data_IF_823180378345
#
_entry.id   IF_823180378345
#
_cell.length_a   1.000
_cell.length_b   1.000
_cell.length_c   1.000
_cell.angle_alpha   90.00
_cell.angle_beta   90.00
_cell.angle_gamma   90.00
#
_symmetry.space_group_name_H-M   'P 1'
#
loop_
_entity.id
_entity.type
_entity.pdbx_description
1 polymer ?
#
# COMPACT_ATOMS: atom_id res chain seq x y z
N UNK A 1 0.70 -13.23 14.26
CA UNK A 1 0.73 -14.42 13.37
C UNK A 1 -0.28 -13.89 12.13
N UNK A 2 -1.00 -12.99 11.84
CA UNK A 2 -1.98 -13.09 11.17
C UNK A 2 -1.66 -12.66 9.79
N UNK A 3 -0.51 -11.49 9.89
CA UNK A 3 -0.11 -11.14 8.66
C UNK A 3 0.51 -12.44 7.66
N UNK A 4 1.13 -13.10 7.71
CA UNK A 4 1.21 -14.36 7.14
C UNK A 4 -0.20 -15.12 6.20
N UNK A 5 -1.02 -15.13 7.71
CA UNK A 5 -2.33 -15.94 6.98
C UNK A 5 -2.72 -14.73 6.02
N UNK A 6 -3.01 -13.86 6.08
CA UNK A 6 -3.48 -12.84 5.07
C UNK A 6 -3.05 -13.29 3.59
N UNK A 7 -1.72 -13.39 3.56
CA UNK A 7 -0.79 -13.66 2.35
C UNK A 7 -1.05 -14.82 1.47
N UNK A 8 -2.02 -15.55 2.49
CA UNK A 8 -2.32 -16.89 2.17
C UNK A 8 -3.62 -17.35 2.23
N UNK A 9 -4.74 -16.00 1.79
CA UNK A 9 -5.89 -15.96 2.25
C UNK A 9 -6.50 -16.45 1.03
N UNK A 10 -7.11 -17.46 0.80
CA UNK A 10 -7.49 -18.81 0.06
C UNK A 10 -8.72 -18.01 -0.83
N UNK A 11 -9.55 -17.00 -0.23
CA UNK A 11 -10.58 -16.36 -1.39
C UNK A 11 -9.94 -15.12 -2.04
N UNK A 12 -8.66 -14.52 -1.49
CA UNK A 12 -7.97 -13.73 -1.88
C UNK A 12 -7.69 -14.19 -3.46
N UNK A 13 -6.47 -15.46 -3.34
CA UNK A 13 -6.12 -16.26 -4.53
C UNK A 13 -7.06 -16.78 -5.49
N UNK A 14 -8.24 -16.97 -4.74
CA UNK A 14 -9.08 -17.43 -5.64
C UNK A 14 -9.72 -17.05 -6.94
N UNK A 15 -9.97 -15.42 -5.97
CA UNK A 15 -10.16 -14.60 -7.08
C UNK A 15 -9.10 -14.04 -8.47
N UNK A 16 -7.55 -13.66 -7.49
CA UNK A 16 -6.59 -13.48 -8.07
C UNK A 16 -6.06 -14.43 -9.06
N UNK A 17 -6.05 -15.31 -9.40
CA UNK A 17 -5.07 -16.69 -9.77
C UNK A 17 -6.26 -16.56 -11.68
N UNK A 18 -7.78 -16.30 -11.38
CA UNK A 18 -8.21 -16.91 -12.75
C UNK A 18 -8.38 -15.57 -13.33
N UNK A 19 -8.03 -15.00 -12.98
CA UNK A 19 -7.82 -13.34 -13.31
C UNK A 19 -6.39 -12.92 -14.14
N UNK A 20 -5.49 -13.22 -13.14
CA UNK A 20 -4.15 -13.41 -13.69
C UNK A 20 -4.21 -14.18 -15.03
N UNK A 21 -4.67 -15.87 -14.67
CA UNK A 21 -4.27 -16.70 -16.10
C UNK A 21 -5.18 -15.82 -17.19
N UNK A 22 -6.38 -15.65 -17.22
CA UNK A 22 -7.12 -14.73 -18.28
C UNK A 22 -6.04 -13.76 -18.58
N UNK A 23 -5.70 -12.46 -17.52
CA UNK A 23 -5.14 -11.80 -18.48
C UNK A 23 -3.89 -12.21 -19.22
N UNK A 24 -3.21 -13.28 -18.93
CA UNK A 24 -1.74 -13.91 -19.34
C UNK A 24 -2.35 -14.48 -21.02
N UNK A 25 -3.06 -14.76 -21.19
CA UNK A 25 -3.93 -15.30 -22.75
C UNK A 25 -4.68 -14.41 -23.54
N UNK A 26 -4.69 -13.29 -22.77
CA UNK A 26 -5.76 -12.10 -23.93
C UNK A 26 -4.82 -11.04 -23.85
N UNK A 27 -3.83 -10.48 -23.07
CA UNK A 27 -2.78 -9.89 -22.89
C UNK A 27 -1.66 -9.70 -22.12
N UNK A 28 -0.74 -10.89 -22.94
CA UNK A 28 0.65 -11.20 -22.31
C UNK A 28 1.41 -10.03 -21.79
N UNK A 29 1.46 -8.72 -22.40
CA UNK A 29 2.75 -7.64 -22.36
C UNK A 29 2.16 -7.10 -20.87
N UNK A 30 1.07 -7.03 -20.51
CA UNK A 30 0.11 -6.64 -19.71
C UNK A 30 0.85 -7.69 -18.27
N UNK A 31 0.32 -8.73 -18.76
CA UNK A 31 0.51 -9.87 -17.31
C UNK A 31 2.17 -9.65 -16.61
N UNK A 32 3.22 -9.47 -17.81
CA UNK A 32 4.36 -9.46 -17.27
C UNK A 32 4.54 -7.90 -16.85
N UNK A 33 4.35 -7.68 -17.31
CA UNK A 33 3.82 -5.78 -16.52
C UNK A 33 3.54 -5.75 -14.99
N UNK A 34 2.44 -6.40 -15.26
CA UNK A 34 1.89 -6.48 -13.60
C UNK A 34 2.65 -7.48 -12.67
N UNK A 35 3.36 -8.28 -13.46
CA UNK A 35 4.29 -9.12 -13.05
C UNK A 35 5.84 -8.11 -11.80
N UNK A 36 6.13 -7.49 -12.99
CA UNK A 36 6.95 -6.52 -12.35
C UNK A 36 6.63 -5.62 -11.56
N UNK A 37 5.82 -5.31 -11.61
CA UNK A 37 5.08 -4.11 -10.47
C UNK A 37 4.43 -4.58 -9.52
N UNK A 38 4.25 -6.08 -8.78
CA UNK A 38 4.12 -6.78 -7.86
C UNK A 38 5.51 -7.00 -6.64
N UNK A 39 6.92 -6.55 -7.75
CA UNK A 39 7.90 -6.55 -7.48
C UNK A 39 8.53 -5.47 -6.86
N UNK A 40 8.14 -4.33 -7.51
CA UNK A 40 8.34 -2.91 -7.39
C UNK A 40 7.63 -2.11 -6.83
N UNK A 41 6.48 -2.86 -6.89
CA UNK A 41 5.16 -1.74 -5.48
C UNK A 41 5.82 -1.84 -3.78
N UNK A 42 6.32 -2.85 -3.59
CA UNK A 42 7.03 -3.36 -1.99
C UNK A 42 8.23 -2.04 -1.64
N UNK A 43 8.54 -1.87 -2.86
CA UNK A 43 9.81 -1.04 -3.02
C UNK A 43 9.19 0.68 -2.79
N UNK A 44 9.05 0.27 -3.54
CA UNK A 44 8.24 2.19 -3.93
C UNK A 44 7.65 2.50 -2.49
N UNK A 45 6.81 1.62 -1.94
CA UNK A 45 6.07 1.60 -0.53
C UNK A 45 6.83 1.98 0.20
N UNK A 46 7.85 1.14 0.52
CA UNK A 46 9.09 1.32 1.91
C UNK A 46 9.56 2.66 1.59
N UNK A 47 9.70 3.72 0.08
CA UNK A 47 10.22 4.82 -0.41
C UNK A 47 9.23 6.08 0.54
N UNK A 48 8.12 5.44 0.13
CA UNK A 48 7.01 6.53 0.68
C UNK A 48 6.89 6.59 2.11
N UNK A 49 7.08 5.12 3.01
CA UNK A 49 6.76 5.70 4.23
C UNK A 49 8.16 6.49 4.59
N UNK A 50 9.60 5.98 3.90
CA UNK A 50 10.76 6.55 4.71
C UNK A 50 10.14 8.15 4.70
N UNK A 51 10.09 8.15 3.16
CA UNK A 51 9.81 10.17 3.02
C UNK A 51 8.67 10.82 4.02
N UNK A 52 7.76 9.80 4.55
CA UNK A 52 7.04 10.17 5.11
C UNK A 52 7.44 10.52 7.09
N UNK A 53 8.37 10.02 6.97
CA UNK A 53 8.87 9.62 8.53
C UNK A 53 9.77 11.11 8.44
N UNK A 54 10.33 11.13 7.90
CA UNK A 54 11.52 12.74 7.12
C UNK A 54 10.52 13.91 7.13
N UNK A 55 9.57 13.58 6.56
CA UNK A 55 8.39 14.76 6.59
C UNK A 55 7.83 14.47 8.10
N UNK A 56 7.37 14.16 8.60
CA UNK A 56 6.54 14.16 9.31
C UNK A 56 7.20 13.26 10.71
N UNK A 57 8.68 14.10 11.37
CA UNK A 57 9.37 12.82 12.66
C UNK A 57 8.94 13.00 13.70
N UNK A 58 7.62 13.93 14.33
CA UNK A 58 7.28 13.73 15.53
C UNK A 58 5.60 13.07 15.56
N UNK A 59 5.53 12.31 14.48
CA UNK A 59 3.94 11.89 14.34
C UNK A 59 4.25 10.31 14.69
N UNK A 60 3.95 9.73 15.91
CA UNK A 60 4.22 8.64 16.57
C UNK A 60 3.03 7.87 16.25
N UNK A 61 3.10 6.90 15.50
CA UNK A 61 1.80 5.90 14.99
C UNK A 61 1.37 5.48 16.08
N UNK A 62 1.85 4.81 17.28
CA UNK A 62 1.12 3.96 18.86
C UNK A 62 0.64 4.99 19.37
N UNK A 63 1.34 6.37 19.18
CA UNK A 63 -0.28 7.68 19.63
C UNK A 63 -1.19 7.81 19.55
N UNK A 64 -0.94 7.62 18.01
CA UNK A 64 -2.04 8.51 17.31
C UNK A 64 -3.14 7.08 17.26
N UNK A 65 -2.82 6.23 17.02
CA UNK A 65 -3.76 4.65 17.50
C UNK A 65 -4.46 4.88 18.49
N UNK A 66 -4.14 4.74 19.81
CA UNK A 66 -4.14 5.23 21.68
C UNK A 66 -5.10 6.22 21.63
N UNK A 67 -5.37 7.73 20.81
CA UNK A 67 -5.71 8.48 20.62
C UNK A 67 -7.35 8.20 19.98
N UNK A 68 -6.73 7.52 19.11
CA UNK A 68 -8.12 7.43 17.98
C UNK A 68 -9.44 6.34 18.58
N UNK A 69 -8.63 5.47 19.71
CA UNK A 69 -9.76 5.04 20.46
C UNK A 69 -10.20 5.45 21.74
N UNK A 70 -9.53 6.45 22.04
CA UNK A 70 -9.91 7.71 22.68
C UNK A 70 -11.01 8.12 22.33
N UNK A 71 -11.43 7.93 21.17
CA UNK A 71 -12.40 8.65 20.44
C UNK A 71 -11.66 10.37 20.30
N UNK A 72 -11.23 10.62 20.20
CA UNK A 72 -10.65 11.90 19.61
C UNK A 72 -10.81 12.22 18.33
N UNK A 73 -11.44 12.94 17.53
CA UNK A 73 -11.52 13.29 16.20
C UNK A 73 -10.55 13.94 15.17
N UNK A 74 -9.47 14.60 16.52
CA UNK A 74 -8.70 15.37 16.00
C UNK A 74 -7.70 14.54 15.60
N UNK A 75 -7.02 13.55 16.11
CA UNK A 75 -6.54 12.22 15.96
C UNK A 75 -6.79 11.38 14.71
N UNK A 76 -7.83 11.38 14.49
CA UNK A 76 -8.48 10.68 13.15
C UNK A 76 -8.88 11.56 12.04
N UNK A 77 -8.59 12.83 12.02
CA UNK A 77 -8.52 13.38 11.15
C UNK A 77 -7.02 13.50 10.92
N UNK A 78 -6.19 13.60 11.65
CA UNK A 78 -4.48 13.71 11.27
C UNK A 78 -4.57 12.26 10.57
N UNK A 79 -4.96 11.23 11.36
CA UNK A 79 -4.44 9.70 10.42
C UNK A 79 -5.08 9.77 9.28
N UNK A 80 -6.07 10.39 8.69
CA UNK A 80 -6.46 10.24 7.59
C UNK A 80 -5.83 11.07 6.37
N UNK A 81 -5.65 12.17 7.16
CA UNK A 81 -4.72 12.95 6.46
C UNK A 81 -3.45 12.68 6.31
N UNK A 82 -2.62 11.73 7.05
CA UNK A 82 -1.32 10.79 7.23
C UNK A 82 -1.28 9.79 5.91
N UNK A 83 -2.18 9.24 6.26
CA UNK A 83 -2.88 8.20 5.01
C UNK A 83 -2.90 8.35 3.49
N UNK A 84 -3.92 9.60 3.50
CA UNK A 84 -3.83 10.24 2.31
C UNK A 84 -2.71 10.88 1.71
N UNK A 85 -1.57 11.52 2.69
CA UNK A 85 -0.30 12.05 2.01
C UNK A 85 0.93 10.95 1.79
N UNK A 86 1.07 9.65 2.17
CA UNK A 86 1.36 8.67 1.71
C UNK A 86 0.94 7.76 0.62
N UNK A 87 -0.15 8.05 0.38
CA UNK A 87 -1.28 7.59 -0.72
C UNK A 87 -0.72 8.45 -2.07
N UNK A 88 -0.74 9.94 -1.48
CA UNK A 88 -0.10 10.56 -2.34
C UNK A 88 1.22 10.63 -3.24
N UNK A 89 1.98 10.39 -2.07
CA UNK A 89 3.44 10.33 -2.52
C UNK A 89 3.94 9.00 -2.85
N UNK A 90 3.17 7.35 -2.61
CA UNK A 90 3.26 6.27 -3.08
C UNK A 90 2.72 6.75 -4.84
N UNK A 91 1.57 7.36 -5.33
CA UNK A 91 1.59 6.95 -6.44
C UNK A 91 1.78 8.42 -7.14
N UNK A 92 2.92 9.40 -6.68
CA UNK A 92 4.11 10.21 -7.08
C UNK A 92 5.39 9.25 -7.74
N UNK A 93 5.23 8.38 -6.89
CA UNK A 93 6.59 7.58 -7.23
C UNK A 93 6.08 6.38 -8.18
N UNK A 94 5.06 5.63 -8.18
CA UNK A 94 4.56 5.20 -9.04
C UNK A 94 4.52 5.93 -10.65
N UNK A 95 4.15 7.22 -10.98
CA UNK A 95 3.95 7.50 -11.50
C UNK A 95 4.96 7.86 -12.47
N UNK A 96 6.48 8.02 -11.11
CA UNK A 96 7.56 8.52 -11.64
C UNK A 96 8.20 7.40 -12.58
N UNK A 97 8.19 6.39 -11.33
CA UNK A 97 8.81 4.97 -12.00
C UNK A 97 8.85 4.14 -13.20
N UNK A 98 7.23 4.79 -13.66
CA UNK A 98 6.37 4.22 -14.65
C UNK A 98 6.97 5.43 -16.36
N UNK A 99 7.18 6.56 -15.85
CA UNK A 99 7.89 7.52 -16.52
C UNK A 99 9.34 7.07 -17.28
#
# INVERSE_FOLDING_TARGET
MDLIKALFDKGAWLLMLPCALILLVIDPPMALTVGQWLLVAPILAGLAVIVSRIMFPKVSIPWLVAEIKGYNVAAGILAAAFVLFVGMVFMALCLWAKA
#
